data_IF_829232299763
#
_entry.id   IF_829232299763
#
_cell.length_a   1.000
_cell.length_b   1.000
_cell.length_c   1.000
_cell.angle_alpha   90.00
_cell.angle_beta   90.00
_cell.angle_gamma   90.00
#
_symmetry.space_group_name_H-M   'P 1'
#
loop_
_entity.id
_entity.type
_entity.pdbx_description
1 polymer ?
#
# COMPACT_ATOMS: atom_id res chain seq x y z
N UNK A 1 5.46 -17.06 -18.61
CA UNK A 1 5.36 -15.63 -17.46
C UNK A 1 4.49 -15.17 -18.18
N UNK A 2 3.73 -14.69 -17.06
CA UNK A 2 2.55 -13.38 -17.28
C UNK A 2 2.87 -12.35 -18.04
N UNK A 3 4.26 -11.93 -18.64
CA UNK A 3 4.72 -10.97 -18.93
C UNK A 3 4.80 -9.83 -18.26
N UNK A 4 4.97 -9.81 -17.09
CA UNK A 4 5.59 -8.64 -15.92
C UNK A 4 6.89 -8.68 -15.54
N UNK A 5 7.82 -7.93 -15.85
CA UNK A 5 9.24 -7.79 -16.10
C UNK A 5 9.69 -7.36 -14.26
N UNK A 6 8.81 -6.42 -14.14
CA UNK A 6 9.45 -5.61 -12.23
C UNK A 6 8.16 -5.81 -11.65
N UNK A 7 8.38 -6.38 -10.20
CA UNK A 7 7.35 -6.18 -9.08
C UNK A 7 7.86 -5.57 -7.85
N UNK A 8 6.40 -4.98 -7.60
CA UNK A 8 6.86 -4.00 -6.38
C UNK A 8 6.09 -4.60 -5.44
N UNK A 9 6.83 -4.70 -3.90
CA UNK A 9 6.30 -5.91 -2.62
C UNK A 9 6.07 -4.02 -1.87
N UNK A 10 4.77 -4.39 -1.02
CA UNK A 10 4.25 -3.67 -1.04
C UNK A 10 4.14 -3.75 1.04
N UNK A 11 5.06 -3.75 0.97
CA UNK A 11 5.86 -3.43 2.63
C UNK A 11 5.67 -5.18 3.47
N UNK A 12 6.11 -6.19 2.47
CA UNK A 12 6.36 -6.99 3.57
C UNK A 12 7.52 -7.10 4.86
N UNK A 13 8.33 -6.27 4.46
CA UNK A 13 9.39 -5.95 5.42
C UNK A 13 9.90 -4.55 6.02
N UNK A 14 9.94 -4.77 6.57
CA UNK A 14 10.88 -2.86 8.07
C UNK A 14 12.04 -2.94 7.81
N UNK A 15 12.63 -2.19 8.39
CA UNK A 15 14.07 -2.13 8.33
C UNK A 15 15.05 -3.45 9.59
N UNK A 16 14.50 -3.71 9.81
CA UNK A 16 15.06 -4.84 10.65
C UNK A 16 14.73 -6.54 9.88
N UNK A 17 14.28 -6.21 9.07
CA UNK A 17 13.69 -7.49 8.26
C UNK A 17 14.22 -7.36 6.75
N UNK A 18 14.35 -6.29 6.22
CA UNK A 18 14.68 -6.19 4.59
C UNK A 18 15.90 -6.93 4.04
N UNK A 19 17.13 -6.47 5.19
CA UNK A 19 18.64 -7.72 4.77
C UNK A 19 18.34 -8.61 4.86
N UNK A 20 17.86 -9.31 5.28
CA UNK A 20 17.39 -10.96 5.61
C UNK A 20 16.61 -11.53 3.99
N UNK A 21 15.70 -10.70 3.43
CA UNK A 21 15.29 -10.85 2.41
C UNK A 21 15.80 -10.64 1.08
N UNK A 22 16.97 -9.47 1.71
CA UNK A 22 17.29 -9.32 -0.17
C UNK A 22 17.98 -10.16 -1.11
N UNK A 23 18.76 -11.02 0.05
CA UNK A 23 19.40 -11.85 -1.05
C UNK A 23 18.74 -13.37 -1.79
N UNK A 24 17.33 -12.80 -1.89
CA UNK A 24 16.42 -13.77 -2.35
C UNK A 24 16.18 -12.92 -3.39
N UNK A 25 15.89 -11.49 -2.94
CA UNK A 25 15.22 -10.64 -3.77
C UNK A 25 16.21 -10.30 -5.43
N UNK A 26 17.63 -10.12 -4.98
CA UNK A 26 18.43 -10.20 -5.66
C UNK A 26 18.82 -11.46 -6.97
N UNK A 27 18.41 -12.51 -6.25
CA UNK A 27 18.51 -13.58 -7.03
C UNK A 27 17.42 -13.81 -8.05
N UNK A 28 16.23 -13.20 -8.28
CA UNK A 28 15.32 -13.09 -8.81
C UNK A 28 15.39 -12.58 -10.19
N UNK A 29 15.20 -13.17 -11.65
CA UNK A 29 15.58 -12.91 -12.57
C UNK A 29 14.08 -11.53 -12.86
N UNK A 30 13.28 -11.45 -12.11
CA UNK A 30 12.42 -10.26 -12.19
C UNK A 30 13.01 -9.19 -11.20
N UNK A 31 13.02 -8.29 -11.72
CA UNK A 31 13.23 -6.85 -11.00
C UNK A 31 12.27 -6.02 -10.20
N UNK A 32 12.68 -6.23 -8.41
CA UNK A 32 11.96 -6.58 -7.39
C UNK A 32 12.28 -5.17 -7.05
N UNK A 33 11.22 -4.57 -6.73
CA UNK A 33 11.40 -3.06 -6.03
C UNK A 33 10.37 -3.02 -4.87
N UNK A 34 10.66 -2.33 -3.81
CA UNK A 34 9.81 -2.93 -2.14
C UNK A 34 9.18 -1.19 -1.67
N UNK A 35 8.00 -1.01 -1.21
CA UNK A 35 8.00 0.08 0.06
C UNK A 35 8.00 -0.61 1.16
N UNK A 36 9.25 0.09 2.21
CA UNK A 36 9.34 -0.23 3.36
C UNK A 36 8.70 0.44 4.44
N UNK A 37 8.17 -0.81 5.39
CA UNK A 37 7.04 -0.94 6.39
C UNK A 37 7.48 -0.11 7.49
N UNK A 38 6.90 1.14 7.56
CA UNK A 38 7.19 1.61 9.00
C UNK A 38 7.75 0.69 9.99
N UNK A 39 6.95 -0.22 10.16
CA UNK A 39 7.02 -0.93 11.58
C UNK A 39 8.91 -2.08 11.10
N UNK A 40 9.30 -1.68 12.28
CA UNK A 40 10.25 -2.34 12.01
C UNK A 40 10.88 -3.55 11.47
N UNK A 41 9.75 -4.77 11.78
CA UNK A 41 9.65 -5.88 11.14
C UNK A 41 8.97 -6.28 9.96
N UNK A 42 8.20 -5.17 9.60
CA UNK A 42 7.14 -5.17 8.42
C UNK A 42 6.51 -6.45 9.13
N UNK A 43 5.49 -6.91 7.82
CA UNK A 43 4.44 -7.80 7.97
C UNK A 43 5.47 -9.35 8.09
N UNK A 44 6.66 -9.50 8.65
CA UNK A 44 7.26 -10.63 8.70
C UNK A 44 7.44 -11.33 10.00
N UNK A 45 6.98 -10.74 11.02
CA UNK A 45 6.00 -11.36 12.24
C UNK A 45 4.94 -11.65 12.54
N UNK A 46 4.17 -11.76 11.67
CA UNK A 46 2.93 -12.21 11.55
C UNK A 46 2.88 -13.58 11.07
N UNK A 47 1.84 -14.58 11.80
CA UNK A 47 0.72 -14.23 12.74
C UNK A 47 1.34 -14.22 14.28
N UNK A 48 2.27 -14.32 14.62
CA UNK A 48 3.04 -14.27 15.80
C UNK A 48 2.78 -12.46 16.60
N UNK A 49 3.17 -11.44 15.79
CA UNK A 49 2.85 -10.34 16.09
C UNK A 49 2.43 -9.39 15.71
N UNK A 50 1.38 -8.75 16.13
CA UNK A 50 1.23 -7.66 15.19
C UNK A 50 2.17 -6.46 14.63
N UNK A 51 1.97 -5.30 13.72
CA UNK A 51 3.26 -4.46 13.47
C UNK A 51 2.56 -3.72 14.49
N UNK A 52 3.87 -3.41 14.83
CA UNK A 52 3.68 -2.35 16.03
C UNK A 52 4.00 -1.09 15.17
N UNK A 53 3.05 0.05 15.20
CA UNK A 53 3.12 1.29 14.65
C UNK A 53 3.11 2.77 15.19
N UNK A 54 3.79 2.54 16.76
CA UNK A 54 3.76 3.48 17.45
C UNK A 54 4.64 4.19 16.86
N UNK A 55 4.80 5.66 17.01
CA UNK A 55 5.50 6.71 16.42
C UNK A 55 6.83 6.79 16.68
N UNK A 56 7.37 6.02 18.64
CA UNK A 56 8.48 6.06 19.22
C UNK A 56 9.17 4.85 18.62
N UNK A 57 8.60 3.47 17.99
CA UNK A 57 9.07 2.84 17.42
C UNK A 57 9.38 2.61 16.04
N UNK A 58 9.13 3.77 15.36
CA UNK A 58 9.82 4.14 13.81
C UNK A 58 10.83 4.65 13.84
N UNK A 59 12.00 3.55 13.58
CA UNK A 59 13.37 4.04 13.93
C UNK A 59 13.62 4.70 12.70
N UNK A 60 13.39 6.08 12.45
CA UNK A 60 14.16 6.88 11.48
C UNK A 60 15.17 7.01 11.28
N UNK A 61 16.59 6.66 11.91
CA UNK A 61 17.68 6.67 11.77
C UNK A 61 17.79 5.49 10.50
N UNK A 62 17.73 3.89 11.12
CA UNK A 62 17.77 3.11 10.41
C UNK A 62 17.07 2.79 8.94
N UNK A 63 15.81 3.79 8.84
CA UNK A 63 14.69 3.98 7.89
C UNK A 63 15.59 4.54 6.64
N UNK A 64 16.25 5.95 7.32
CA UNK A 64 17.50 6.26 6.37
C UNK A 64 18.52 5.68 5.94
N UNK A 65 19.20 4.80 6.62
CA UNK A 65 20.35 4.03 6.14
C UNK A 65 19.78 3.59 4.94
N UNK A 66 18.75 2.55 5.34
CA UNK A 66 18.13 1.40 4.50
C UNK A 66 17.49 1.67 3.06
N UNK A 67 17.17 3.17 3.16
CA UNK A 67 17.15 4.03 1.69
C UNK A 67 18.25 4.43 1.04
N UNK A 68 19.35 4.86 2.09
CA UNK A 68 20.74 4.78 1.36
C UNK A 68 21.18 3.84 0.76
N UNK A 69 21.19 2.97 1.56
CA UNK A 69 22.24 1.78 1.31
C UNK A 69 21.21 1.27 0.06
N UNK A 70 20.20 0.77 0.00
CA UNK A 70 18.90 0.30 -1.25
C UNK A 70 18.29 1.31 -2.11
N UNK A 71 19.58 2.32 -2.73
CA UNK A 71 18.55 3.50 -3.57
C UNK A 71 18.53 3.06 -4.80
N UNK A 72 17.37 3.21 -5.16
CA UNK A 72 16.45 2.41 -6.37
C UNK A 72 15.83 1.11 -6.14
N UNK A 73 15.78 0.90 -5.24
CA UNK A 73 15.43 -0.73 -4.62
C UNK A 73 14.12 -0.52 -3.76
N UNK A 74 14.33 0.68 -2.48
CA UNK A 74 12.65 1.00 -2.36
C UNK A 74 12.65 2.25 -2.68
N UNK A 75 11.23 2.58 -3.20
CA UNK A 75 10.48 3.38 -4.00
C UNK A 75 9.84 4.51 -2.83
N UNK A 76 9.50 4.11 -1.60
CA UNK A 76 8.46 4.96 -0.55
C UNK A 76 8.44 3.96 0.69
N UNK A 77 7.60 4.33 1.83
CA UNK A 77 7.26 3.89 3.00
C UNK A 77 5.99 3.48 2.56
N UNK A 78 5.55 2.30 3.42
CA UNK A 78 4.54 1.44 3.97
C UNK A 78 3.69 1.90 5.45
N UNK A 79 2.53 2.26 5.22
CA UNK A 79 2.08 2.27 6.40
C UNK A 79 0.88 1.42 6.74
N UNK A 80 0.22 0.60 7.15
CA UNK A 80 -1.33 0.28 7.49
C UNK A 80 -2.28 0.54 8.95
N UNK A 81 -2.76 1.02 8.38
CA UNK A 81 -3.63 1.83 8.73
C UNK A 81 -4.93 1.18 9.89
N UNK A 82 -5.19 0.00 9.31
CA UNK A 82 -6.41 -0.80 9.63
C UNK A 82 -6.40 -0.44 11.21
N UNK A 83 -8.12 -0.45 11.35
CA UNK A 83 -8.51 0.08 13.00
C UNK A 83 -7.30 -1.35 14.37
N UNK A 84 -7.80 -2.33 13.86
CA UNK A 84 -7.18 -3.03 14.53
C UNK A 84 -5.43 -3.20 14.60
N UNK A 85 -4.59 -2.24 14.23
CA UNK A 85 -3.23 -2.07 14.32
C UNK A 85 -3.40 -0.53 14.64
N UNK A 86 -3.89 0.15 14.17
CA UNK A 86 -3.82 1.81 14.65
C UNK A 86 -4.30 2.06 16.50
N UNK A 87 -5.59 1.01 16.37
CA UNK A 87 -6.77 1.40 17.83
C UNK A 87 -6.35 2.87 17.96
N UNK A 88 -6.22 2.63 19.12
CA UNK A 88 -5.72 3.89 20.37
C UNK A 88 -5.09 5.42 20.26
N UNK A 89 -4.01 4.51 19.06
CA UNK A 89 -3.15 5.66 18.68
C UNK A 89 -3.73 6.58 17.90
N UNK A 90 -4.59 6.09 17.41
CA UNK A 90 -5.44 7.14 16.12
C UNK A 90 -5.09 7.59 15.20
N UNK A 91 -4.10 8.87 14.68
CA UNK A 91 -3.80 9.63 13.85
C UNK A 91 -2.22 9.64 13.61
N UNK A 92 -1.45 8.82 15.09
CA UNK A 92 0.21 9.45 15.22
C UNK A 92 0.53 8.78 14.84
N UNK A 93 0.74 7.58 14.19
CA UNK A 93 1.57 6.05 13.01
C UNK A 93 1.24 7.26 11.75
N UNK A 94 0.22 7.79 11.24
CA UNK A 94 0.42 8.19 9.37
C UNK A 94 1.14 9.70 9.63
N UNK A 95 0.79 10.69 10.64
CA UNK A 95 1.65 11.92 10.60
C UNK A 95 2.95 11.81 10.71
N UNK A 96 3.72 10.88 11.64
CA UNK A 96 4.88 10.25 12.16
C UNK A 96 5.66 9.62 10.76
N UNK A 97 4.69 8.45 9.86
CA UNK A 97 5.37 8.47 8.55
C UNK A 97 5.25 9.46 7.41
N UNK A 98 4.33 10.03 7.88
CA UNK A 98 4.27 11.09 6.63
C UNK A 98 5.65 12.30 7.24
N UNK A 99 6.03 12.57 8.07
CA UNK A 99 6.67 13.32 8.66
C UNK A 99 8.14 12.52 8.13
N UNK A 100 8.95 11.17 8.16
CA UNK A 100 9.71 10.37 7.90
C UNK A 100 9.38 10.69 6.53
N UNK A 101 8.51 10.37 5.35
CA UNK A 101 8.52 10.37 4.20
C UNK A 101 9.10 11.99 3.95
N UNK A 102 8.45 12.75 4.06
CA UNK A 102 8.98 14.48 4.13
C UNK A 102 10.06 14.47 4.01
N UNK A 103 11.05 14.28 5.18
CA UNK A 103 12.21 13.85 5.30
C UNK A 103 13.61 13.24 4.26
N UNK A 104 12.56 12.20 4.04
CA UNK A 104 13.66 11.50 2.73
C UNK A 104 13.19 11.64 1.48
N UNK A 105 12.36 12.33 1.45
CA UNK A 105 11.93 12.68 -0.41
C UNK A 105 10.83 11.75 -1.02
N UNK A 106 10.55 10.44 0.04
CA UNK A 106 9.78 9.45 -0.72
C UNK A 106 8.21 9.56 -0.27
N UNK A 107 7.64 8.76 -1.34
CA UNK A 107 6.40 8.33 -1.00
C UNK A 107 6.00 8.02 0.15
N UNK A 108 4.53 7.85 0.47
CA UNK A 108 3.92 6.69 1.41
C UNK A 108 2.93 6.13 1.16
N UNK A 109 2.30 5.00 1.05
CA UNK A 109 1.44 4.39 0.66
C UNK A 109 0.18 3.82 1.56
N UNK A 110 -0.68 4.49 2.19
CA UNK A 110 -1.89 3.39 3.04
C UNK A 110 -2.86 3.00 2.62
N UNK A 111 -3.96 2.61 3.38
CA UNK A 111 -4.86 2.16 3.12
C UNK A 111 -6.15 2.92 3.68
N UNK A 112 -5.97 4.04 3.85
CA UNK A 112 -6.95 5.31 4.39
C UNK A 112 -6.23 6.56 4.67
N UNK A 113 -7.37 7.52 5.26
CA UNK A 113 -6.90 8.88 5.56
C UNK A 113 -6.17 10.08 4.40
N UNK A 114 -7.33 10.56 3.73
CA UNK A 114 -6.91 11.48 2.35
C UNK A 114 -6.39 12.75 2.63
N UNK A 115 -6.90 13.56 4.13
CA UNK A 115 -6.65 14.91 4.29
C UNK A 115 -5.02 15.18 4.72
N UNK A 116 -4.20 14.14 5.44
CA UNK A 116 -2.78 14.25 5.81
C UNK A 116 -2.14 13.81 4.69
N UNK A 117 -2.29 13.26 3.41
CA UNK A 117 -1.60 12.91 2.33
C UNK A 117 -0.91 13.78 1.53
N UNK A 118 0.20 13.57 1.01
CA UNK A 118 1.02 14.52 -0.33
C UNK A 118 0.82 14.08 -1.13
N UNK A 119 0.86 14.56 -2.24
CA UNK A 119 0.97 15.23 -3.57
C UNK A 119 2.44 13.74 -4.06
N UNK A 120 1.79 12.58 -4.10
CA UNK A 120 2.15 11.44 -4.40
C UNK A 120 2.44 10.13 -3.90
N UNK A 121 1.72 10.36 -2.76
CA UNK A 121 1.18 9.59 -1.77
C UNK A 121 0.20 8.65 -2.42
N UNK A 122 0.16 7.39 -1.90
CA UNK A 122 -0.65 6.03 -2.41
C UNK A 122 -1.81 5.68 -1.62
N UNK A 123 -3.20 6.04 -1.86
CA UNK A 123 -4.05 5.44 -1.28
C UNK A 123 -4.22 3.70 -1.74
N UNK A 124 -4.03 2.98 -1.08
CA UNK A 124 -4.38 1.62 -1.79
C UNK A 124 -5.70 1.05 -1.22
N UNK A 125 -6.12 -0.23 -2.02
CA UNK A 125 -7.30 -1.08 -2.35
C UNK A 125 -8.49 0.38 -2.57
N UNK A 126 -8.47 0.97 -3.31
CA UNK A 126 -9.72 1.85 -3.32
C UNK A 126 -11.07 1.44 -3.73
N UNK A 127 -10.84 0.28 -4.02
CA UNK A 127 -12.43 -0.31 -4.01
C UNK A 127 -12.64 -1.30 -3.05
N UNK A 128 -12.26 -1.05 -2.02
CA UNK A 128 -12.66 -1.73 -0.39
C UNK A 128 -13.99 -1.51 -0.26
N UNK A 129 -14.85 -1.99 0.52
CA UNK A 129 -16.10 -1.95 1.17
C UNK A 129 -16.08 -1.82 2.81
N UNK A 130 -14.59 -1.98 3.50
CA UNK A 130 -14.99 -2.47 4.58
C UNK A 130 -13.65 -1.45 4.95
N UNK A 131 -13.67 -0.57 6.50
CA UNK A 131 -13.25 0.34 7.18
C UNK A 131 -13.36 1.63 6.35
N UNK A 132 -12.56 1.82 5.70
CA UNK A 132 -12.52 3.30 4.87
C UNK A 132 -13.37 2.87 3.14
N UNK A 133 -14.08 3.92 2.99
CA UNK A 133 -14.42 3.68 1.27
C UNK A 133 -14.85 5.20 0.90
N UNK A 134 -14.33 4.63 -0.45
CA UNK A 134 -14.14 6.37 -1.21
C UNK A 134 -15.60 6.61 -1.34
N UNK A 135 -17.00 5.93 -1.53
CA UNK A 135 -17.86 6.43 -1.60
C UNK A 135 -18.35 6.81 -0.04
N UNK A 136 -19.16 7.64 -0.18
CA UNK A 136 -20.06 8.93 0.88
C UNK A 136 -21.25 8.59 0.35
N UNK A 137 -22.67 8.31 1.09
CA UNK A 137 -23.99 8.29 0.67
C UNK A 137 -24.37 7.92 -1.12
N UNK A 138 -23.17 6.58 -1.65
CA UNK A 138 -23.64 6.14 -2.41
C UNK A 138 -22.38 6.47 -3.92
N UNK A 139 -21.57 7.93 -3.50
CA UNK A 139 -21.21 8.57 -4.38
C UNK A 139 -19.79 8.96 -4.16
N UNK A 140 -18.83 8.94 -4.99
CA UNK A 140 -17.31 9.17 -4.72
C UNK A 140 -17.33 10.42 -4.13
N UNK A 141 -17.04 10.49 -2.62
CA UNK A 141 -17.19 11.75 -1.52
C UNK A 141 -16.18 12.68 -2.29
N UNK A 142 -16.60 13.83 -1.81
CA UNK A 142 -15.83 15.35 -2.35
C UNK A 142 -14.47 14.79 -1.72
N UNK A 143 -14.66 14.60 -0.47
CA UNK A 143 -13.18 14.42 0.09
C UNK A 143 -11.84 13.62 -1.06
N UNK A 144 -12.73 12.70 -1.85
CA UNK A 144 -11.93 11.45 -2.61
C UNK A 144 -11.39 12.61 -3.36
N UNK A 145 -12.31 13.32 -4.33
CA UNK A 145 -11.95 13.95 -5.36
C UNK A 145 -10.96 15.51 -5.34
N UNK A 146 -10.94 15.91 -3.87
CA UNK A 146 -9.91 17.05 -3.70
C UNK A 146 -8.58 16.22 -3.57
N UNK A 147 -8.70 14.91 -2.79
CA UNK A 147 -7.14 14.08 -2.69
C UNK A 147 -6.79 14.04 -4.10
N UNK A 148 -7.68 13.65 -5.05
CA UNK A 148 -6.75 13.73 -6.46
C UNK A 148 -6.21 14.82 -7.00
N UNK A 149 -7.30 15.97 -6.60
CA UNK A 149 -6.76 17.14 -7.39
C UNK A 149 -5.77 17.50 -6.98
N UNK A 150 -4.98 17.25 -5.29
CA UNK A 150 -3.73 17.14 -4.65
C UNK A 150 -3.14 16.74 -4.87
N UNK A 151 -3.02 15.57 -6.24
CA UNK A 151 -1.77 14.68 -6.57
C UNK A 151 -1.63 13.31 -5.84
N UNK A 152 -2.71 13.38 -5.01
CA UNK A 152 -2.59 11.65 -4.66
C UNK A 152 -3.10 10.99 -5.51
N UNK A 153 -2.45 9.89 -5.25
CA UNK A 153 -2.62 8.06 -6.21
C UNK A 153 -3.42 7.50 -5.54
N UNK A 154 -4.31 6.91 -6.32
CA UNK A 154 -5.47 5.69 -5.93
C UNK A 154 -4.64 4.30 -6.70
N UNK A 155 -4.67 3.65 -5.95
CA UNK A 155 -4.37 2.15 -6.69
C UNK A 155 -5.35 1.17 -6.01
N UNK A 156 -5.79 0.29 -7.59
CA UNK A 156 -6.93 -0.69 -7.38
C UNK A 156 -6.21 -2.16 -7.31
N UNK A 157 -5.68 -2.55 -5.86
CA UNK A 157 -5.10 -3.81 -5.39
C UNK A 157 -6.19 -4.23 -4.67
N UNK A 158 -6.83 -5.53 -5.72
CA UNK A 158 -8.15 -6.10 -5.26
C UNK A 158 -7.96 -7.62 -4.81
N UNK A 159 -7.20 -7.61 -3.66
CA UNK A 159 -6.85 -8.92 -3.02
C UNK A 159 -8.33 -9.09 -2.14
N UNK A 160 -8.33 -10.63 -2.26
CA UNK A 160 -9.33 -11.04 -1.65
C UNK A 160 -10.54 -10.53 -0.61
N UNK A 161 -10.16 -9.62 0.27
CA UNK A 161 -10.72 -8.74 1.04
C UNK A 161 -11.28 -7.07 0.92
N UNK A 162 -10.09 -6.45 -0.16
CA UNK A 162 -10.52 -5.19 -0.17
C UNK A 162 -11.11 -5.34 -1.26
N UNK A 163 -12.20 -5.72 -2.25
CA UNK A 163 -12.46 -5.52 -3.47
C UNK A 163 -14.25 -5.68 -3.37
N UNK A 164 -15.13 -4.72 -3.78
CA UNK A 164 -16.44 -4.32 -3.83
C UNK A 164 -16.70 -4.42 -5.35
N UNK A 165 -17.53 -5.10 -6.12
CA UNK A 165 -18.19 -4.45 -7.24
C UNK A 165 -19.25 -3.31 -6.92
N UNK A 166 -19.46 -3.26 -6.00
CA UNK A 166 -20.69 -2.18 -5.74
C UNK A 166 -19.76 -0.69 -5.74
N UNK A 167 -18.74 -0.75 -5.00
CA UNK A 167 -18.10 0.26 -4.88
C UNK A 167 -16.72 0.40 -6.55
N UNK A 168 -16.50 -0.69 -7.06
CA UNK A 168 -15.82 0.05 -8.35
C UNK A 168 -16.80 0.02 -9.45
N UNK A 169 -18.02 -0.36 -9.24
CA UNK A 169 -19.12 -0.26 -10.52
C UNK A 169 -19.45 1.27 -10.08
N UNK A 170 -19.52 1.90 -9.21
CA UNK A 170 -20.25 2.87 -8.68
C UNK A 170 -18.94 4.68 -8.67
N UNK A 171 -17.90 4.11 -8.76
CA UNK A 171 -16.66 5.14 -8.90
C UNK A 171 -16.43 4.97 -10.60
N UNK A 172 -16.43 4.13 -10.85
CA UNK A 172 -16.38 3.82 -12.75
C UNK A 172 -17.33 4.81 -13.40
N UNK A 173 -18.41 4.58 -12.70
CA UNK A 173 -19.85 4.77 -13.58
C UNK A 173 -19.64 7.07 -13.21
N UNK A 174 -19.12 7.04 -11.95
CA UNK A 174 -18.56 8.68 -11.97
C UNK A 174 -17.31 8.70 -12.67
N UNK A 175 -16.45 8.08 -13.42
CA UNK A 175 -15.44 8.76 -14.08
C UNK A 175 -14.04 8.01 -12.86
N UNK A 176 -14.09 7.92 -11.90
CA UNK A 176 -13.08 7.69 -10.71
C UNK A 176 -12.53 6.66 -11.22
N UNK A 177 -11.12 6.62 -12.07
CA UNK A 177 -10.54 5.29 -12.16
C UNK A 177 -9.60 5.10 -11.63
N UNK A 178 -8.86 4.02 -11.31
CA UNK A 178 -7.51 3.83 -10.54
C UNK A 178 -6.03 4.37 -10.94
N UNK A 179 -5.58 5.08 -10.60
CA UNK A 179 -4.04 5.76 -11.34
C UNK A 179 -3.27 4.44 -11.72
N UNK A 180 -3.52 3.71 -10.70
CA UNK A 180 -2.45 2.38 -10.36
C UNK A 180 -3.13 1.09 -10.41
N UNK A 181 -3.01 0.02 -11.00
CA UNK A 181 -3.26 -0.85 -11.20
C UNK A 181 -2.34 -2.03 -9.94
N UNK A 182 -2.59 -2.90 -8.95
CA UNK A 182 -1.94 -3.98 -8.05
C UNK A 182 -2.70 -5.44 -7.83
N UNK A 183 -1.93 -6.32 -7.70
CA UNK A 183 -2.97 -7.41 -7.68
C UNK A 183 -3.22 -7.59 -6.35
N UNK A 184 -2.42 -7.03 -5.21
CA UNK A 184 -2.08 -7.34 -3.92
C UNK A 184 -2.23 -9.64 -3.85
N UNK A 185 -1.44 -9.58 -4.64
CA UNK A 185 -1.72 -11.43 -4.57
C UNK A 185 -0.11 -12.01 -3.56
N UNK A 186 -0.77 -12.71 -2.29
CA UNK A 186 0.33 -13.11 -1.75
C UNK A 186 -0.20 -14.83 -1.36
N UNK A 187 0.73 -15.58 -1.21
CA UNK A 187 0.85 -17.08 -1.23
C UNK A 187 -0.58 -17.39 -0.54
N UNK A 188 -1.04 -16.81 0.47
CA UNK A 188 -2.11 -17.05 1.75
C UNK A 188 -3.28 -16.68 0.30
N UNK A 189 -3.61 -15.39 -0.28
CA UNK A 189 -4.29 -14.77 -0.86
C UNK A 189 -4.98 -16.01 -2.21
N UNK A 190 -3.65 -16.84 -2.66
CA UNK A 190 -3.86 -17.54 -3.95
C UNK A 190 -4.95 -18.93 -3.64
N UNK A 191 -4.68 -19.24 -2.41
CA UNK A 191 -5.21 -20.36 -1.93
C UNK A 191 -6.65 -20.28 -1.33
N UNK A 192 -6.86 -18.80 -1.20
CA UNK A 192 -8.34 -18.14 -0.26
C UNK A 192 -9.05 -17.32 -1.54
N UNK A 193 -9.71 -18.00 -2.67
CA UNK A 193 -10.48 -16.63 -3.41
C UNK A 193 -9.99 -15.51 -3.84
N UNK A 194 -8.84 -15.87 -4.60
CA UNK A 194 -8.36 -14.29 -5.11
C UNK A 194 -9.47 -13.35 -6.32
N UNK A 195 -9.63 -12.36 -5.81
CA UNK A 195 -10.26 -11.72 -7.12
C UNK A 195 -9.89 -11.16 -8.13
N UNK A 196 -8.52 -11.64 -8.59
CA UNK A 196 -7.40 -11.62 -9.58
C UNK A 196 -6.54 -12.63 -8.94
N UNK A 197 -6.02 -13.39 -10.33
CA UNK A 197 -5.20 -14.46 -10.23
C UNK A 197 -3.79 -14.07 -11.09
N UNK A 198 -3.93 -13.30 -11.52
CA UNK A 198 -2.64 -12.15 -11.97
C UNK A 198 -3.43 -11.03 -12.84
N UNK A 199 -2.30 -10.23 -13.04
CA UNK A 199 -2.08 -9.03 -13.46
C UNK A 199 -2.90 -8.91 -14.74
N UNK A 200 -2.90 -9.64 -15.89
CA UNK A 200 -3.98 -9.67 -16.79
C UNK A 200 -5.39 -9.71 -16.75
N UNK A 201 -5.56 -10.17 -15.45
CA UNK A 201 -7.01 -10.74 -15.16
C UNK A 201 -7.52 -9.32 -14.38
N UNK A 202 -6.49 -8.97 -13.74
CA UNK A 202 -6.61 -7.63 -13.22
C UNK A 202 -7.05 -6.20 -13.75
N UNK A 203 -6.32 -6.70 -15.08
CA UNK A 203 -6.24 -5.33 -16.45
C UNK A 203 -7.42 -5.47 -16.72
N UNK A 204 -8.24 -6.77 -17.22
CA UNK A 204 -9.42 -7.39 -17.67
C UNK A 204 -10.35 -6.62 -17.25
N UNK A 205 -10.42 -6.44 -15.71
CA UNK A 205 -11.60 -5.62 -14.90
C UNK A 205 -11.80 -4.41 -15.78
N UNK A 206 -11.05 -3.67 -16.03
CA UNK A 206 -10.87 -2.35 -15.95
C UNK A 206 -11.12 -1.88 -18.08
N UNK A 207 -10.92 -2.98 -18.42
CA UNK A 207 -10.97 -2.68 -20.11
C UNK A 207 -12.08 -2.65 -20.89
N UNK A 208 -13.14 -3.15 -20.54
CA UNK A 208 -14.57 -3.87 -20.40
C UNK A 208 -15.41 -2.99 -20.48
#
# INVERSE_FOLDING_TARGET
GAGVTTAVDAGSTGCDTYEQYHPWISMEKLGIRAYLNVCSTGLSSLPAAMEDVRPEHMDEAKIRDMFEKYRGELLGLKLRTSRNIVNELGWKPLERAVEIGEKLGVPLMVGELLERLRPGDIVTHMYQNTGYSILEDGHVSEETWKARERGILFEAADARAHFSFEVSERAVSEHFYPDLLGTDITKLSMHLRPTAFNMAMQISKYVN
#
